data_IF_216777756278
#
_entry.id   IF_216777756278
#
_cell.length_a   1.000
_cell.length_b   1.000
_cell.length_c   1.000
_cell.angle_alpha   90.00
_cell.angle_beta   90.00
_cell.angle_gamma   90.00
#
_symmetry.space_group_name_H-M   'P 1'
#
loop_
_entity.id
_entity.type
_entity.pdbx_description
1 polymer ?
#
# COMPACT_ATOMS: atom_id res chain seq x y z
N UNK A 1 21.29 -6.36 -1.30
CA UNK A 1 22.05 -5.33 -1.64
C UNK A 1 21.11 -4.43 0.04
N UNK A 2 21.87 -3.20 -0.02
CA UNK A 2 21.64 -2.90 0.97
C UNK A 2 20.66 -1.13 0.39
N UNK A 3 19.24 -1.34 0.71
CA UNK A 3 19.06 0.05 0.27
C UNK A 3 19.55 1.33 0.31
N UNK A 4 19.91 1.59 1.82
CA UNK A 4 20.86 2.60 1.73
C UNK A 4 22.75 2.93 0.80
N UNK A 5 22.70 1.84 0.57
CA UNK A 5 23.75 1.61 -0.20
C UNK A 5 23.43 2.32 -1.79
N UNK A 6 22.61 2.22 -2.08
CA UNK A 6 21.92 2.84 -3.81
C UNK A 6 22.22 4.01 -3.85
N UNK A 7 22.55 4.55 -4.81
CA UNK A 7 22.81 6.38 -5.22
C UNK A 7 21.39 6.68 -5.03
N UNK A 8 21.05 7.66 -4.54
CA UNK A 8 19.37 8.72 -4.39
C UNK A 8 19.85 9.40 -6.11
N UNK A 9 18.73 8.65 -6.36
CA UNK A 9 17.88 9.50 -7.79
C UNK A 9 16.67 10.40 -7.34
N UNK A 10 17.35 11.63 -8.19
CA UNK A 10 16.05 12.69 -7.50
C UNK A 10 14.97 12.37 -8.75
N UNK A 11 13.43 11.99 -8.23
CA UNK A 11 12.55 11.42 -8.69
C UNK A 11 12.11 12.70 -9.43
N UNK A 12 11.27 12.60 -10.26
CA UNK A 12 10.72 13.32 -11.70
C UNK A 12 9.33 14.16 -10.71
N UNK A 13 9.07 15.29 -11.63
CA UNK A 13 8.34 16.28 -11.66
C UNK A 13 6.69 15.63 -11.33
N UNK A 14 5.67 15.26 -10.40
CA UNK A 14 4.84 14.81 -9.95
C UNK A 14 3.97 15.23 -11.20
N UNK A 15 3.16 14.33 -11.82
CA UNK A 15 2.09 14.27 -12.36
C UNK A 15 0.90 14.06 -12.00
N UNK A 16 -0.03 15.49 -12.07
CA UNK A 16 -1.20 15.34 -11.58
C UNK A 16 -2.54 14.45 -12.25
N UNK A 17 -2.51 14.13 -10.64
CA UNK A 17 -3.97 13.04 -10.74
C UNK A 17 -4.71 13.27 -9.73
N UNK A 18 -5.91 12.85 -10.64
CA UNK A 18 -7.45 13.29 -9.40
C UNK A 18 -7.35 12.54 -8.45
N UNK A 19 -7.64 13.20 -6.81
CA UNK A 19 -7.54 12.66 -5.91
C UNK A 19 -8.97 12.73 -5.69
N UNK A 20 -10.09 11.71 -5.86
CA UNK A 20 -11.45 11.94 -5.28
C UNK A 20 -11.18 11.35 -3.62
N UNK A 21 -12.43 11.75 -3.00
CA UNK A 21 -12.82 11.11 -1.70
C UNK A 21 -12.17 9.67 -1.55
N UNK A 22 -12.40 9.11 -0.57
CA UNK A 22 -11.93 7.78 0.03
C UNK A 22 -13.62 7.22 -0.42
N UNK A 23 -13.71 6.03 -0.99
CA UNK A 23 -15.15 5.45 -1.27
C UNK A 23 -15.67 4.59 0.27
N UNK A 24 -15.00 4.70 0.99
CA UNK A 24 -14.93 4.10 2.93
C UNK A 24 -14.60 5.70 3.57
N UNK A 25 -15.20 5.64 4.99
CA UNK A 25 -15.07 6.35 5.97
C UNK A 25 -13.87 4.98 7.19
N UNK A 26 -13.38 5.43 7.18
CA UNK A 26 -12.00 4.96 8.13
C UNK A 26 -11.60 5.61 9.17
N UNK A 27 -12.49 6.86 9.51
CA UNK A 27 -12.04 8.03 10.57
C UNK A 27 -11.82 7.44 11.83
N UNK A 28 -13.21 6.16 12.27
CA UNK A 28 -12.58 5.55 13.82
C UNK A 28 -11.54 4.48 13.72
N UNK A 29 -10.56 3.94 12.43
CA UNK A 29 -9.36 3.70 12.24
C UNK A 29 -9.88 2.27 12.25
N UNK A 30 -11.46 1.78 11.48
CA UNK A 30 -11.50 0.85 10.92
C UNK A 30 -11.84 -0.64 11.60
N UNK A 31 -11.48 -0.39 13.23
CA UNK A 31 -11.70 -1.62 13.93
C UNK A 31 -12.92 -1.96 13.39
N UNK A 32 -13.74 -3.82 13.31
CA UNK A 32 -15.00 -4.07 13.40
C UNK A 32 -14.99 -5.04 15.09
N UNK A 33 -14.18 -5.23 15.55
CA UNK A 33 -14.01 -5.82 17.20
C UNK A 33 -14.82 -5.42 17.81
N UNK A 34 -15.95 -5.63 18.89
CA UNK A 34 -16.36 -4.47 19.71
C UNK A 34 -15.43 -4.75 21.24
N UNK A 35 -14.65 -5.71 21.08
CA UNK A 35 -13.78 -5.37 22.14
C UNK A 35 -12.18 -4.89 22.18
N UNK A 36 -12.50 -3.47 21.52
CA UNK A 36 -10.95 -2.82 21.29
C UNK A 36 -10.74 -2.30 22.31
N UNK A 37 -10.57 -2.33 23.07
CA UNK A 37 -9.80 -1.67 24.28
C UNK A 37 -8.55 -0.64 23.97
N UNK A 38 -7.91 -0.68 23.08
CA UNK A 38 -6.76 0.06 22.58
C UNK A 38 -6.95 1.55 21.70
N UNK A 39 -6.15 2.47 22.28
CA UNK A 39 -6.47 3.57 21.20
C UNK A 39 -6.33 3.88 19.99
N UNK A 40 -6.62 3.94 18.92
CA UNK A 40 -6.39 3.96 17.65
C UNK A 40 -5.08 4.44 17.53
N UNK A 41 -4.15 3.85 16.53
CA UNK A 41 -2.88 4.21 16.04
C UNK A 41 -1.92 3.96 17.42
N UNK A 42 -2.04 3.00 18.30
CA UNK A 42 -1.29 2.83 19.45
C UNK A 42 0.07 1.77 17.90
N UNK A 43 1.48 1.98 18.89
CA UNK A 43 2.04 1.03 18.42
C UNK A 43 2.69 0.10 19.51
N UNK A 44 1.95 -1.13 19.01
CA UNK A 44 1.73 -2.62 19.80
C UNK A 44 2.76 -3.24 19.40
N UNK A 45 3.01 -3.43 17.83
CA UNK A 45 4.20 -3.81 17.55
C UNK A 45 5.38 -3.66 17.76
N UNK A 46 6.26 -4.68 18.22
CA UNK A 46 7.36 -4.42 18.61
C UNK A 46 8.70 -5.13 17.77
N UNK A 47 8.29 -6.16 16.62
CA UNK A 47 9.06 -7.33 15.35
C UNK A 47 7.90 -7.70 14.88
N UNK A 48 8.47 -7.91 13.69
CA UNK A 48 8.12 -8.38 12.70
C UNK A 48 7.66 -10.10 13.28
N UNK A 49 6.93 -10.79 12.53
CA UNK A 49 6.49 -12.55 12.43
C UNK A 49 7.71 -12.94 12.15
N UNK A 50 7.86 -14.26 12.57
CA UNK A 50 8.95 -15.10 12.21
C UNK A 50 9.18 -15.96 11.31
N UNK A 51 8.30 -16.14 10.79
CA UNK A 51 7.84 -16.72 9.68
C UNK A 51 8.08 -15.97 8.33
N UNK A 52 7.93 -14.59 7.92
CA UNK A 52 8.18 -13.70 7.77
C UNK A 52 9.98 -13.02 7.55
N UNK A 53 10.71 -13.77 6.43
CA UNK A 53 12.26 -14.23 6.51
C UNK A 53 12.36 -12.45 5.33
N UNK A 54 13.22 -12.25 5.77
CA UNK A 54 14.09 -10.75 4.75
C UNK A 54 15.05 -11.70 4.17
N UNK A 55 15.27 -12.29 2.82
CA UNK A 55 16.10 -12.62 2.32
C UNK A 55 17.14 -11.63 2.02
N UNK A 56 18.55 -11.48 3.09
CA UNK A 56 19.91 -10.35 3.11
C UNK A 56 20.26 -9.82 1.31
N UNK A 57 20.10 -11.08 0.56
CA UNK A 57 20.64 -10.68 -0.37
C UNK A 57 19.79 -10.22 -1.37
N UNK A 58 18.87 -10.32 -1.60
CA UNK A 58 17.29 -10.12 -2.57
C UNK A 58 16.60 -9.25 -1.87
N UNK A 59 16.12 -9.10 -0.68
CA UNK A 59 14.78 -8.03 -0.16
C UNK A 59 15.73 -7.06 0.08
N UNK A 60 14.65 -5.77 0.04
CA UNK A 60 15.19 -4.58 0.73
C UNK A 60 14.26 -4.06 1.66
N UNK A 61 14.38 -2.96 2.56
CA UNK A 61 12.92 -2.32 3.65
C UNK A 61 13.79 -0.99 3.37
N UNK A 62 12.87 -0.12 3.53
CA UNK A 62 13.17 1.27 3.42
C UNK A 62 11.21 1.89 3.76
N UNK A 63 10.79 3.14 4.50
CA UNK A 63 10.05 3.85 4.56
C UNK A 63 9.89 5.25 4.17
N UNK A 64 10.97 5.62 3.11
CA UNK A 64 11.27 6.55 2.82
C UNK A 64 10.94 5.70 1.00
N UNK A 65 10.15 7.04 0.57
CA UNK A 65 9.79 6.71 -1.04
C UNK A 65 10.88 7.43 -2.07
N UNK A 66 11.74 8.05 -1.78
CA UNK A 66 13.11 8.43 -2.69
C UNK A 66 13.93 6.66 -2.81
N UNK A 67 14.49 6.88 -1.43
CA UNK A 67 14.97 5.66 -1.30
C UNK A 67 14.44 4.11 -2.25
N UNK A 68 12.89 3.94 -2.06
CA UNK A 68 12.68 2.72 -2.89
C UNK A 68 12.47 3.45 -4.12
N UNK A 69 12.20 4.31 -4.71
CA UNK A 69 12.07 4.68 -6.17
C UNK A 69 13.48 4.76 -6.87
N UNK A 70 14.45 5.36 -5.92
CA UNK A 70 16.14 5.52 -6.28
C UNK A 70 16.31 3.53 -6.42
N UNK A 71 15.89 2.58 -5.55
CA UNK A 71 16.15 1.40 -5.92
C UNK A 71 15.53 0.46 -7.19
N UNK A 72 14.40 0.81 -7.23
CA UNK A 72 13.84 0.72 -8.70
C UNK A 72 14.57 1.47 -9.78
N UNK A 73 15.26 2.38 -10.08
CA UNK A 73 15.62 2.72 -10.97
C UNK A 73 17.13 2.05 -11.06
N UNK A 74 18.05 1.57 -10.04
CA UNK A 74 19.06 1.37 -10.12
C UNK A 74 19.35 0.00 -10.43
N UNK A 75 18.12 -1.15 -9.82
CA UNK A 75 17.62 -2.50 -10.42
C UNK A 75 16.86 -2.62 -11.66
N UNK A 76 16.80 -1.19 -12.13
CA UNK A 76 15.98 -1.01 -13.81
C UNK A 76 14.82 -2.19 -13.86
N UNK A 77 14.05 -2.10 -12.76
CA UNK A 77 12.77 -2.72 -12.17
C UNK A 77 11.30 -1.62 -12.47
N UNK A 78 10.69 -2.17 -13.56
CA UNK A 78 10.06 -1.46 -14.42
C UNK A 78 8.60 -1.07 -13.86
N UNK A 79 8.06 -2.28 -13.92
CA UNK A 79 6.96 -2.80 -13.29
C UNK A 79 7.03 -2.98 -11.89
N UNK A 80 6.28 -2.74 -10.57
CA UNK A 80 5.63 -3.21 -9.24
C UNK A 80 4.63 -3.44 -9.01
N UNK A 81 4.42 -4.73 -8.48
CA UNK A 81 3.21 -5.39 -7.79
C UNK A 81 3.23 -4.97 -6.29
N UNK A 82 2.41 -4.43 -5.79
CA UNK A 82 2.09 -3.86 -4.23
C UNK A 82 0.88 -4.64 -3.81
N UNK A 83 1.08 -5.14 -2.24
CA UNK A 83 0.63 -6.15 -1.54
C UNK A 83 0.73 -5.57 -0.15
N UNK A 84 -0.12 -6.05 0.12
CA UNK A 84 0.01 -5.75 2.25
C UNK A 84 -1.28 -4.56 2.40
N UNK A 85 -1.30 -4.49 3.57
CA UNK A 85 -2.27 -3.49 4.38
C UNK A 85 -1.80 -2.50 4.79
N UNK A 86 -2.76 -1.11 5.10
CA UNK A 86 -4.10 -1.79 4.91
C UNK A 86 -4.39 -0.66 3.52
N UNK A 87 -4.90 -1.11 3.00
CA UNK A 87 -5.28 -1.01 1.09
C UNK A 87 -5.64 0.37 0.99
N UNK A 88 -6.47 1.18 1.97
CA UNK A 88 -6.68 2.77 1.59
C UNK A 88 -5.48 3.64 2.36
N UNK A 89 -4.69 3.14 2.94
CA UNK A 89 -3.79 3.89 4.01
C UNK A 89 -2.33 3.54 3.38
N UNK A 90 -1.81 2.57 4.12
CA UNK A 90 -0.43 2.53 3.66
C UNK A 90 0.04 1.93 2.29
N UNK A 91 -1.19 1.74 1.61
CA UNK A 91 -0.74 0.68 0.36
C UNK A 91 -1.01 2.03 -0.66
N UNK A 92 -1.90 2.79 -0.19
CA UNK A 92 -2.22 3.79 -1.11
C UNK A 92 -1.75 5.31 -0.51
N UNK A 93 -0.77 5.29 0.30
CA UNK A 93 -0.74 7.08 0.67
C UNK A 93 0.42 7.20 1.52
N UNK A 94 1.61 6.17 1.95
CA UNK A 94 2.66 6.47 2.02
C UNK A 94 3.64 6.79 1.14
N UNK A 95 4.78 7.53 1.41
CA UNK A 95 5.42 7.98 0.07
C UNK A 95 6.37 7.21 -0.91
N UNK A 96 6.15 5.57 -0.50
CA UNK A 96 7.07 4.52 -1.12
C UNK A 96 5.89 3.81 -1.74
N UNK A 97 4.00 4.14 -1.65
CA UNK A 97 2.99 3.41 -1.86
C UNK A 97 2.44 4.01 -3.33
N UNK A 98 1.07 3.56 -4.03
CA UNK A 98 0.46 3.34 -4.66
C UNK A 98 0.65 5.03 -5.77
N UNK A 99 -0.25 5.98 -4.90
CA UNK A 99 -0.09 7.65 -5.05
C UNK A 99 0.71 8.14 -5.43
N UNK A 100 1.89 7.79 -5.04
CA UNK A 100 3.15 8.36 -4.83
C UNK A 100 4.10 7.91 -6.07
N UNK A 101 4.22 6.64 -5.96
CA UNK A 101 5.03 6.26 -7.40
C UNK A 101 4.14 6.08 -8.72
N UNK A 102 2.48 6.06 -9.07
CA UNK A 102 2.29 6.51 -9.70
C UNK A 102 2.19 8.08 -10.51
N UNK A 103 2.69 8.94 -9.55
CA UNK A 103 2.81 10.57 -9.53
C UNK A 103 3.88 10.57 -10.47
N UNK A 104 5.03 9.53 -9.65
CA UNK A 104 6.34 9.41 -10.27
C UNK A 104 6.87 8.89 -11.35
N UNK A 105 5.61 7.88 -12.22
CA UNK A 105 5.22 7.64 -13.42
C UNK A 105 6.11 6.16 -13.23
N UNK A 106 5.93 5.99 -11.96
CA UNK A 106 6.59 3.83 -11.82
C UNK A 106 5.04 3.24 -12.68
N UNK A 107 5.41 1.92 -13.04
CA UNK A 107 4.43 1.35 -13.46
C UNK A 107 3.80 0.37 -11.99
N UNK A 108 2.84 0.72 -11.67
CA UNK A 108 2.37 0.24 -10.81
C UNK A 108 1.47 -0.88 -10.57
N UNK A 109 0.89 -2.20 -10.20
CA UNK A 109 -0.19 -3.06 -10.59
C UNK A 109 -0.51 -3.01 -8.57
N UNK A 110 -2.00 -3.46 -8.25
CA UNK A 110 -1.88 -3.82 -6.85
C UNK A 110 -2.93 -5.39 -6.78
N UNK A 111 -2.00 -5.99 -5.64
CA UNK A 111 -2.43 -7.77 -5.72
C UNK A 111 -3.73 -7.29 -4.79
N UNK A 112 -4.97 -7.68 -5.76
CA UNK A 112 -5.87 -7.47 -5.03
C UNK A 112 -6.69 -8.20 -4.14
N UNK A 113 -6.45 -9.95 -3.95
CA UNK A 113 -6.71 -10.87 -3.21
C UNK A 113 -5.60 -10.81 -2.13
N UNK A 114 -4.24 -10.16 -2.05
CA UNK A 114 -3.36 -9.96 -1.08
C UNK A 114 -3.66 -8.99 -0.39
N UNK A 115 -4.58 -8.03 -0.46
CA UNK A 115 -4.68 -6.45 0.30
C UNK A 115 -6.09 -6.85 1.18
N UNK A 116 -6.01 -5.64 2.27
CA UNK A 116 -6.89 -5.72 2.97
C UNK A 116 -7.21 -4.27 3.72
N UNK A 117 -8.54 -3.75 3.32
CA UNK A 117 -8.59 -2.30 3.96
C UNK A 117 -9.49 -1.97 5.30
N UNK A 118 -8.44 -0.97 5.79
CA UNK A 118 -8.88 -0.10 6.75
C UNK A 118 -10.39 0.08 6.82
N UNK A 119 -11.50 -0.69 7.28
CA UNK A 119 -13.11 -0.35 7.39
C UNK A 119 -13.85 -0.80 8.41
N UNK A 120 -14.45 0.07 9.29
CA UNK A 120 -15.33 -0.63 9.70
C UNK A 120 -16.94 -0.39 9.25
N UNK A 121 -17.76 -1.85 9.28
CA UNK A 121 -19.09 -1.92 8.60
C UNK A 121 -19.82 -0.73 9.42
N UNK A 122 -19.60 -0.82 10.99
CA UNK A 122 -20.72 0.68 11.41
C UNK A 122 -20.60 1.77 10.80
N UNK A 123 -19.25 2.38 9.78
CA UNK A 123 -19.57 3.58 9.54
C UNK A 123 -19.72 3.43 7.60
N UNK A 124 -20.12 4.52 7.32
CA UNK A 124 -20.30 4.46 6.04
C UNK A 124 -19.26 4.21 4.98
N UNK A 125 -20.21 3.13 3.77
CA UNK A 125 -21.02 2.93 3.31
C UNK A 125 -22.20 1.74 4.14
N UNK A 126 -21.85 1.71 5.08
CA UNK A 126 -22.33 0.11 5.98
C UNK A 126 -22.54 -0.90 5.30
N UNK A 127 -21.64 -1.03 4.80
CA UNK A 127 -21.37 -2.66 3.57
C UNK A 127 -20.74 -3.56 4.66
N UNK A 128 -20.08 -4.89 4.31
CA UNK A 128 -19.80 -5.91 5.17
C UNK A 128 -18.07 -5.57 4.94
N UNK A 129 -17.25 -5.37 5.60
CA UNK A 129 -15.82 -5.27 5.45
C UNK A 129 -15.43 -5.59 4.24
N UNK A 130 -15.66 -7.03 3.68
CA UNK A 130 -15.03 -7.61 2.37
C UNK A 130 -15.92 -6.31 1.07
N UNK A 131 -17.48 -6.06 1.76
CA UNK A 131 -17.22 -5.40 0.39
C UNK A 131 -16.62 -3.80 0.61
N UNK A 132 -16.27 -3.14 1.85
CA UNK A 132 -16.03 -2.32 2.04
C UNK A 132 -14.09 -2.49 1.37
N UNK A 133 -13.70 -3.33 1.90
CA UNK A 133 -12.45 -3.97 0.80
C UNK A 133 -12.68 -3.99 -0.79
N UNK A 134 -13.42 -4.34 -1.83
CA UNK A 134 -13.91 -4.42 -2.52
C UNK A 134 -14.09 -2.42 -3.32
N UNK A 135 -14.75 -1.96 -2.39
CA UNK A 135 -14.88 -0.54 -2.96
C UNK A 135 -13.48 0.13 -2.89
N UNK A 136 -12.72 0.00 -2.17
CA UNK A 136 -11.39 0.55 -1.79
C UNK A 136 -10.50 0.36 -3.32
N UNK A 137 -10.67 -1.31 -3.98
CA UNK A 137 -10.00 -1.76 -5.03
C UNK A 137 -10.69 -1.42 -6.00
N UNK A 138 -11.79 -1.20 -6.07
CA UNK A 138 -12.31 -0.44 -7.17
C UNK A 138 -12.11 1.05 -7.52
N UNK A 139 -11.94 1.71 -6.23
CA UNK A 139 -11.11 3.06 -6.28
C UNK A 139 -9.95 3.19 -7.34
N UNK A 140 -8.60 2.00 -5.88
CA UNK A 140 -7.64 2.25 -6.86
C UNK A 140 -7.65 1.57 -8.49
N UNK A 141 -8.66 1.15 -8.93
CA UNK A 141 -8.54 0.68 -10.12
C UNK A 141 -8.94 1.47 -11.14
N UNK A 142 -9.81 2.29 -10.95
CA UNK A 142 -10.19 3.87 -11.45
C UNK A 142 -9.34 4.66 -11.38
N UNK A 143 -8.52 5.27 -10.77
CA UNK A 143 -7.94 6.40 -10.38
C UNK A 143 -6.31 6.42 -10.38
N UNK A 144 -5.87 5.17 -10.13
CA UNK A 144 -4.36 5.27 -9.76
C UNK A 144 -3.94 4.06 -10.48
N UNK A 145 -4.35 2.90 -10.60
CA UNK A 145 -3.55 2.03 -11.26
C UNK A 145 -4.66 0.29 -11.30
N UNK A 146 -4.35 -0.49 -12.32
CA UNK A 146 -4.86 -1.57 -12.63
C UNK A 146 -4.17 -2.65 -10.99
N UNK A 147 -5.17 -3.06 -11.33
CA UNK A 147 -5.08 -4.77 -10.45
C UNK A 147 -5.03 -5.81 -11.04
N UNK A 148 -4.09 -7.26 -10.63
CA UNK A 148 -4.15 -8.66 -10.19
C UNK A 148 -4.37 -9.06 -9.16
N UNK A 149 -4.85 -10.44 -9.93
CA UNK A 149 -5.29 -11.63 -8.65
C UNK A 149 -3.95 -11.95 -8.40
N UNK A 150 -3.30 -12.86 -7.34
CA UNK A 150 -1.71 -13.57 -7.18
C UNK A 150 -2.01 -14.40 -8.14
N UNK A 151 -3.23 -15.50 -8.37
CA UNK A 151 -3.08 -16.67 -9.49
C UNK A 151 -2.90 -15.96 -10.78
N UNK A 152 -2.76 -14.72 -11.30
CA UNK A 152 -1.97 -14.73 -12.27
C UNK A 152 -0.59 -14.22 -12.19
N UNK A 153 0.31 -14.10 -11.30
CA UNK A 153 1.57 -15.20 -11.31
C UNK A 153 2.25 -15.90 -11.50
N UNK A 154 0.97 -17.45 -11.40
CA UNK A 154 1.42 -18.85 -11.46
C UNK A 154 1.97 -19.36 -12.95
#
# INVERSE_FOLDING_TARGET
VRIQSVPRWTPPAEVRRDNPPPPVDASDGGSDTEDNPGAVNQRLWTRQHPAIEIDQQRDVISDDGVEVYSYLRHMRIDSVIILGVHTNMCILGRSFAIRQMVRWGQDIMVCRDLTDAMYNPAMPPYVSHARGTDLVIEYIEKFWCPSIESIDLA
#
